data_IF_361601904545
#
_entry.id   IF_361601904545
#
_cell.length_a   1.000
_cell.length_b   1.000
_cell.length_c   1.000
_cell.angle_alpha   90.00
_cell.angle_beta   90.00
_cell.angle_gamma   90.00
#
_symmetry.space_group_name_H-M   'P 1'
#
loop_
_entity.id
_entity.type
_entity.pdbx_description
1 polymer ?
#
# COMPACT_ATOMS: atom_id res chain seq x y z
N UNK A 1 -4.05 -14.56 22.82
CA UNK A 1 -3.96 -13.03 23.49
C UNK A 1 -5.58 -12.27 23.30
N UNK A 2 -5.79 -11.02 23.44
CA UNK A 2 -6.84 -10.62 22.84
C UNK A 2 -6.39 -9.63 21.82
N UNK A 3 -7.33 -9.68 20.52
CA UNK A 3 -6.31 -8.58 19.34
C UNK A 3 -6.28 -7.02 19.89
N UNK A 4 -6.82 -6.68 20.98
CA UNK A 4 -6.69 -5.32 21.13
C UNK A 4 -5.21 -5.21 21.94
N UNK A 5 -4.96 -6.20 22.35
CA UNK A 5 -3.17 -6.11 23.24
C UNK A 5 -1.98 -6.13 21.84
N UNK A 6 -2.60 -6.96 21.35
CA UNK A 6 -1.42 -7.26 20.18
C UNK A 6 -1.58 -6.07 18.93
N UNK A 7 -2.76 -5.30 18.84
CA UNK A 7 -2.87 -3.48 18.75
C UNK A 7 -2.31 -2.41 19.32
N UNK A 8 -2.13 -2.89 20.37
CA UNK A 8 -1.16 -1.71 21.28
C UNK A 8 -0.11 -2.26 21.28
N UNK A 9 0.70 -2.86 21.30
CA UNK A 9 1.67 -3.52 21.68
C UNK A 9 2.58 -3.13 20.30
N UNK A 10 1.69 -3.66 19.19
CA UNK A 10 2.51 -2.99 17.61
C UNK A 10 2.55 -1.71 17.64
N UNK A 11 1.36 -1.27 18.19
CA UNK A 11 1.35 0.65 17.75
C UNK A 11 2.39 1.14 18.60
N UNK A 12 2.53 0.74 20.02
CA UNK A 12 3.48 1.31 20.92
C UNK A 12 5.08 0.83 20.35
N UNK A 13 5.88 0.12 19.71
CA UNK A 13 6.56 -0.76 19.01
C UNK A 13 7.11 -0.06 17.62
N UNK A 14 5.43 0.38 17.16
CA UNK A 14 5.58 1.25 15.95
C UNK A 14 6.06 2.94 16.07
N UNK A 15 5.97 3.00 17.25
CA UNK A 15 5.76 4.37 17.18
C UNK A 15 7.18 4.71 17.78
N UNK A 16 7.61 4.07 18.96
CA UNK A 16 9.02 3.92 19.47
C UNK A 16 10.35 4.13 18.56
N UNK A 17 10.23 3.51 17.30
CA UNK A 17 10.95 3.45 16.14
C UNK A 17 10.45 4.79 15.05
N UNK A 18 9.74 4.89 15.02
CA UNK A 18 9.45 6.04 13.89
C UNK A 18 9.88 7.70 14.81
N UNK A 19 9.69 7.75 16.16
CA UNK A 19 10.31 8.87 16.95
C UNK A 19 11.90 8.86 16.66
N UNK A 20 12.47 8.07 16.25
CA UNK A 20 13.60 7.89 16.42
C UNK A 20 14.56 8.76 15.11
N UNK A 21 13.66 8.70 14.03
CA UNK A 21 14.39 9.53 13.20
C UNK A 21 14.60 9.03 12.05
N UNK A 22 14.33 9.24 10.89
CA UNK A 22 14.86 8.66 9.45
C UNK A 22 16.13 7.79 8.93
N UNK A 23 16.89 8.48 9.54
CA UNK A 23 18.74 7.77 9.84
C UNK A 23 18.41 6.10 10.27
N UNK A 24 18.17 6.21 12.10
CA UNK A 24 17.49 4.88 12.43
C UNK A 24 16.51 4.27 11.37
N UNK A 25 15.39 4.52 11.17
CA UNK A 25 14.57 4.04 10.20
C UNK A 25 15.44 3.18 8.84
N UNK A 26 16.14 3.92 8.41
CA UNK A 26 16.39 3.56 7.47
C UNK A 26 18.00 2.35 7.54
N UNK A 27 18.35 2.33 9.02
CA UNK A 27 19.28 1.38 9.31
C UNK A 27 18.38 0.40 10.06
N UNK A 28 17.38 0.30 10.30
CA UNK A 28 16.22 -0.68 11.00
C UNK A 28 16.12 -1.46 9.65
N UNK A 29 15.65 -0.92 8.67
CA UNK A 29 14.74 -1.55 7.14
C UNK A 29 15.75 -2.60 6.51
N UNK A 30 17.12 -1.65 6.35
CA UNK A 30 18.57 -2.47 6.32
C UNK A 30 18.92 -3.63 6.20
N UNK A 31 18.21 -4.14 7.64
CA UNK A 31 18.68 -5.12 8.25
C UNK A 31 17.34 -6.19 9.04
N UNK A 32 16.15 -5.78 8.99
CA UNK A 32 14.58 -6.16 9.44
C UNK A 32 14.55 -7.16 8.05
N UNK A 33 14.34 -6.78 6.45
CA UNK A 33 14.16 -7.53 5.91
C UNK A 33 14.47 -8.78 5.59
N UNK A 34 15.60 -9.18 6.02
CA UNK A 34 16.93 -10.00 5.57
C UNK A 34 16.15 -11.26 6.87
N UNK A 35 15.96 -11.08 8.01
CA UNK A 35 15.59 -11.96 9.25
C UNK A 35 13.81 -12.62 8.89
N UNK A 36 13.20 -11.27 8.02
CA UNK A 36 11.85 -11.86 7.39
C UNK A 36 11.97 -12.71 6.28
N UNK A 37 12.84 -12.52 5.78
CA UNK A 37 13.03 -13.42 4.47
C UNK A 37 13.49 -14.98 4.95
N UNK A 38 14.16 -15.32 6.12
CA UNK A 38 14.44 -16.56 6.11
C UNK A 38 12.89 -16.98 6.90
N UNK A 39 12.19 -16.49 7.67
CA UNK A 39 11.36 -16.67 8.44
C UNK A 39 9.81 -17.54 7.04
N UNK A 40 10.19 -16.79 6.39
CA UNK A 40 9.29 -16.74 4.82
C UNK A 40 10.10 -18.20 4.18
N UNK A 41 10.94 -18.67 4.29
CA UNK A 41 11.80 -19.66 3.72
C UNK A 41 11.29 -20.80 4.52
N UNK A 42 11.62 -21.00 5.51
CA UNK A 42 10.94 -21.94 6.28
C UNK A 42 9.18 -22.03 6.45
N UNK A 43 8.64 -21.20 6.12
CA UNK A 43 7.16 -20.95 5.89
C UNK A 43 7.10 -21.91 3.93
N UNK A 44 7.82 -21.15 3.41
CA UNK A 44 7.51 -22.48 1.88
C UNK A 44 7.93 -23.94 2.25
N UNK A 45 9.09 -23.84 3.03
CA UNK A 45 9.65 -25.43 3.25
C UNK A 45 8.54 -26.31 3.89
N UNK A 46 7.74 -25.44 4.96
CA UNK A 46 6.68 -26.73 5.64
C UNK A 46 5.23 -26.56 4.72
N UNK A 47 5.14 -25.24 4.30
CA UNK A 47 4.16 -25.65 3.14
C UNK A 47 4.15 -26.13 1.83
N UNK A 48 4.82 -25.99 1.07
CA UNK A 48 5.31 -26.02 -0.46
C UNK A 48 4.76 -28.23 -0.44
N UNK A 49 4.76 -28.85 0.38
CA UNK A 49 4.43 -30.15 0.34
C UNK A 49 2.75 -30.87 0.02
N UNK A 50 1.91 -29.26 0.81
CA UNK A 50 0.54 -29.05 0.85
C UNK A 50 0.43 -28.49 -0.34
N UNK A 51 0.93 -27.70 -1.45
CA UNK A 51 0.70 -27.25 -2.19
C UNK A 51 -0.08 -27.63 -3.51
N UNK A 52 -1.40 -27.97 -3.80
CA UNK A 52 -2.09 -28.62 -5.04
C UNK A 52 -1.77 -27.38 -6.16
N UNK A 53 -1.10 -27.82 -7.16
CA UNK A 53 -1.23 -27.15 -8.42
C UNK A 53 -2.16 -27.64 -9.38
N UNK A 54 -2.85 -28.99 -9.30
CA UNK A 54 -3.66 -29.05 -9.96
C UNK A 54 -4.95 -28.88 -9.70
N UNK A 55 -5.03 -28.31 -8.55
CA UNK A 55 -6.83 -27.89 -8.28
C UNK A 55 -7.92 -27.31 -9.49
N UNK A 56 -8.73 -27.59 -9.70
CA UNK A 56 -9.91 -27.10 -10.67
C UNK A 56 -10.68 -26.11 -10.03
N UNK A 57 -10.69 -24.70 -10.73
CA UNK A 57 -11.45 -23.67 -10.59
C UNK A 57 -12.80 -24.17 -10.18
N UNK A 58 -13.32 -23.61 -9.00
CA UNK A 58 -14.63 -24.27 -8.26
C UNK A 58 -15.62 -23.15 -9.00
N UNK A 59 -15.35 -21.88 -9.61
CA UNK A 59 -16.35 -20.75 -10.10
C UNK A 59 -15.76 -20.92 -11.31
N UNK A 60 -17.32 -21.12 -12.17
CA UNK A 60 -17.28 -20.54 -14.25
C UNK A 60 -18.01 -19.59 -14.26
N UNK A 61 -17.89 -18.79 -15.36
CA UNK A 61 -18.88 -18.15 -16.00
C UNK A 61 -18.77 -16.50 -15.44
N UNK A 62 -19.16 -15.80 -15.30
CA UNK A 62 -19.04 -14.34 -15.21
C UNK A 62 -18.12 -14.40 -13.62
N UNK A 63 -18.44 -15.39 -12.44
CA UNK A 63 -17.92 -15.11 -11.57
C UNK A 63 -16.59 -15.57 -11.22
N UNK A 64 -16.16 -16.40 -12.15
CA UNK A 64 -14.89 -16.33 -12.21
C UNK A 64 -13.47 -15.33 -12.85
N UNK A 65 -14.40 -14.57 -14.23
CA UNK A 65 -14.31 -13.12 -14.10
C UNK A 65 -14.22 -11.89 -13.52
N UNK A 66 -15.20 -11.72 -12.73
CA UNK A 66 -15.14 -10.98 -11.66
C UNK A 66 -13.88 -11.33 -10.54
N UNK A 67 -13.91 -12.73 -10.29
CA UNK A 67 -12.70 -12.79 -8.88
C UNK A 67 -11.37 -12.92 -10.16
N UNK A 68 -10.87 -13.06 -11.22
CA UNK A 68 -9.69 -12.63 -11.93
C UNK A 68 -9.62 -11.15 -11.83
N UNK A 69 -10.83 -10.31 -12.24
CA UNK A 69 -10.88 -8.51 -11.94
C UNK A 69 -9.87 -8.08 -10.65
N UNK A 70 -10.80 -8.72 -9.47
CA UNK A 70 -10.83 -8.54 -8.08
C UNK A 70 -9.59 -8.39 -7.63
N UNK A 71 -8.69 -9.60 -8.29
CA UNK A 71 -7.45 -10.64 -7.58
C UNK A 71 -6.72 -9.40 -8.63
N UNK A 72 -6.63 -8.91 -9.85
CA UNK A 72 -5.74 -8.13 -10.59
C UNK A 72 -5.44 -6.75 -9.48
N UNK A 73 -6.79 -5.98 -9.55
CA UNK A 73 -6.94 -4.84 -8.50
C UNK A 73 -6.61 -5.18 -7.20
N UNK A 74 -6.52 -6.36 -6.06
CA UNK A 74 -6.06 -6.50 -5.06
C UNK A 74 -4.45 -6.50 -5.69
N UNK A 75 -3.58 -7.11 -6.30
CA UNK A 75 -2.25 -7.08 -6.35
C UNK A 75 -1.59 -5.44 -7.00
N UNK A 76 -2.72 -5.00 -7.33
CA UNK A 76 -1.88 -3.08 -7.69
C UNK A 76 -2.25 -2.47 -7.14
N UNK A 77 -3.52 -2.52 -6.25
CA UNK A 77 -3.75 -1.93 -5.04
C UNK A 77 -2.29 -1.10 -4.38
N UNK A 78 -1.64 -2.20 -3.92
CA UNK A 78 -0.87 -1.67 -3.05
C UNK A 78 0.63 -1.31 -3.47
N UNK A 79 1.25 -1.35 -4.28
CA UNK A 79 2.14 -0.81 -5.18
C UNK A 79 2.10 0.45 -5.30
N UNK A 80 0.45 0.83 -5.68
CA UNK A 80 0.08 2.12 -6.09
C UNK A 80 -0.17 2.83 -4.75
N UNK A 81 -0.51 2.64 -3.41
CA UNK A 81 -0.66 3.08 -1.96
C UNK A 81 1.04 3.67 -1.34
N UNK A 82 1.80 2.70 -2.27
CA UNK A 82 3.08 3.61 -1.83
C UNK A 82 3.82 4.25 -2.65
N UNK A 83 3.22 4.06 -3.98
CA UNK A 83 4.19 5.23 -4.95
C UNK A 83 4.09 6.81 -4.29
N UNK A 84 2.93 7.46 -3.49
CA UNK A 84 2.91 8.90 -3.02
C UNK A 84 4.37 8.54 -2.14
N UNK A 85 4.36 7.32 -1.01
CA UNK A 85 5.27 7.88 -0.45
C UNK A 85 6.77 7.91 -0.70
N UNK A 86 6.79 7.09 -1.83
CA UNK A 86 8.48 7.33 -1.70
C UNK A 86 8.97 8.64 -2.40
N UNK A 87 8.04 9.57 -2.87
CA UNK A 87 8.51 10.70 -2.81
C UNK A 87 9.23 11.60 -1.82
N UNK A 88 8.75 11.03 -0.52
CA UNK A 88 9.26 11.38 0.38
C UNK A 88 11.24 11.00 1.04
N UNK A 89 11.26 10.00 0.21
CA UNK A 89 12.93 9.37 0.40
C UNK A 89 13.59 10.15 -0.81
N UNK A 90 13.09 9.92 -1.98
CA UNK A 90 13.86 11.07 -2.79
C UNK A 90 15.40 12.06 -2.65
N UNK A 91 14.86 12.73 -1.50
CA UNK A 91 15.71 13.98 -1.15
C UNK A 91 16.66 13.70 -0.85
N UNK A 92 16.57 12.63 0.29
CA UNK A 92 17.78 11.73 0.10
C UNK A 92 19.28 10.97 -0.74
N UNK A 93 18.60 11.06 -1.69
CA UNK A 93 19.58 10.71 -2.80
C UNK A 93 20.63 11.25 -3.49
N UNK A 94 21.83 11.56 -3.43
CA UNK A 94 22.61 12.59 -4.48
C UNK A 94 21.88 13.02 -5.86
N UNK A 95 21.91 13.61 -6.35
CA UNK A 95 21.72 14.57 -7.17
C UNK A 95 22.16 14.01 -8.44
N UNK A 96 23.48 13.10 -8.26
CA UNK A 96 23.97 12.71 -9.33
C UNK A 96 23.82 10.60 -10.03
N UNK A 97 22.61 10.65 -9.05
CA UNK A 97 21.58 8.91 -9.21
C UNK A 97 21.12 9.10 -10.55
N UNK A 98 21.21 8.07 -11.01
CA UNK A 98 21.18 7.77 -12.51
C UNK A 98 19.38 7.21 -12.39
N UNK A 99 18.99 8.08 -13.01
CA UNK A 99 17.40 8.28 -12.67
C UNK A 99 16.88 6.61 -13.31
N UNK A 100 17.33 5.86 -14.21
CA UNK A 100 16.95 4.94 -15.12
C UNK A 100 17.46 3.45 -13.92
N UNK A 101 18.59 3.43 -14.04
CA UNK A 101 19.08 2.48 -12.61
C UNK A 101 17.91 2.83 -11.39
N UNK A 102 17.82 4.15 -10.86
CA UNK A 102 16.65 4.05 -9.69
C UNK A 102 15.26 3.55 -9.80
N UNK A 103 14.85 3.27 -10.90
CA UNK A 103 13.77 3.10 -11.78
C UNK A 103 13.53 1.57 -11.80
N UNK A 104 14.99 1.08 -12.24
CA UNK A 104 14.85 -0.55 -12.18
C UNK A 104 15.11 -0.81 -11.22
N UNK A 105 16.17 -0.48 -10.05
CA UNK A 105 15.97 -0.87 -9.11
C UNK A 105 14.57 -1.08 -8.31
N UNK A 106 13.81 -0.42 -8.04
CA UNK A 106 12.42 -0.30 -7.67
C UNK A 106 12.05 -1.16 -8.39
N UNK A 107 11.24 -1.35 -9.65
CA UNK A 107 10.89 -2.14 -10.45
C UNK A 107 11.04 -3.58 -10.07
N UNK A 108 12.05 -3.78 -9.80
CA UNK A 108 12.55 -5.19 -9.91
C UNK A 108 12.26 -5.86 -8.35
N UNK A 109 13.10 -4.77 -7.43
CA UNK A 109 12.97 -4.79 -5.58
C UNK A 109 11.48 -5.06 -5.54
N UNK A 110 10.91 -4.28 -5.85
CA UNK A 110 9.22 -4.65 -5.26
C UNK A 110 8.49 -5.47 -6.58
N UNK A 111 8.69 -6.13 -7.92
CA UNK A 111 8.14 -7.11 -8.17
C UNK A 111 8.77 -8.18 -7.47
N UNK A 112 10.39 -8.57 -7.22
CA UNK A 112 10.57 -10.04 -7.04
C UNK A 112 10.08 -10.15 -5.19
N UNK A 113 9.76 -8.89 -4.71
CA UNK A 113 9.55 -8.98 -3.17
C UNK A 113 7.79 -9.46 -3.13
N UNK A 114 6.86 -8.41 -4.23
CA UNK A 114 5.26 -9.27 -4.05
C UNK A 114 5.30 -10.40 -5.00
N UNK A 115 5.98 -10.63 -5.79
CA UNK A 115 5.83 -12.45 -6.24
C UNK A 115 6.01 -12.80 -5.11
N UNK A 116 7.22 -13.08 -5.14
CA UNK A 116 7.73 -13.96 -3.94
C UNK A 116 6.03 -14.25 -2.72
N UNK A 117 5.59 -13.57 -2.09
CA UNK A 117 4.89 -13.22 -1.19
C UNK A 117 3.68 -13.49 -1.52
N UNK A 118 3.04 -13.49 -2.73
CA UNK A 118 2.06 -13.66 -3.45
C UNK A 118 1.81 -15.01 -3.99
N UNK A 119 2.87 -15.90 -4.30
CA UNK A 119 2.76 -17.21 -4.91
C UNK A 119 2.40 -18.05 -3.16
N UNK A 120 3.14 -17.49 -2.33
CA UNK A 120 3.20 -18.18 -1.01
C UNK A 120 1.53 -18.36 -0.62
N UNK A 121 1.04 -17.20 -1.02
CA UNK A 121 -0.38 -16.47 -0.44
C UNK A 121 -1.61 -17.37 -1.17
N UNK A 122 -1.34 -17.45 -2.27
CA UNK A 122 -2.02 -18.28 -3.41
C UNK A 122 -1.99 -20.25 -2.94
N UNK A 123 -0.64 -20.37 -3.17
CA UNK A 123 0.03 -22.13 -2.24
C UNK A 123 -1.18 -22.02 -0.86
N UNK A 124 -0.73 -21.53 0.00
CA UNK A 124 -1.79 -21.73 1.58
C UNK A 124 -3.63 -21.97 0.89
N UNK A 125 -3.72 -20.60 0.34
CA UNK A 125 -5.20 -20.52 0.32
C UNK A 125 -5.82 -22.03 -0.87
N UNK A 126 -4.82 -22.46 -1.80
CA UNK A 126 -5.52 -23.85 -2.47
C UNK A 126 -5.46 -24.84 -1.33
N UNK A 127 -4.51 -24.94 -0.39
CA UNK A 127 -4.16 -25.54 0.24
C UNK A 127 -5.17 -25.98 1.53
N UNK A 128 -5.96 -24.53 1.70
CA UNK A 128 -7.02 -24.74 2.74
C UNK A 128 -8.01 -26.09 2.40
N UNK A 129 -8.29 -25.92 1.32
CA UNK A 129 -9.40 -27.07 0.34
C UNK A 129 -8.95 -28.85 0.85
N UNK A 130 -7.44 -29.09 1.50
CA UNK A 130 -7.00 -30.00 1.56
C UNK A 130 -6.58 -30.05 2.83
N UNK A 131 -6.60 -29.29 3.93
CA UNK A 131 -6.25 -29.68 5.14
C UNK A 131 -7.13 -28.93 6.12
N UNK A 132 -7.75 -29.50 6.43
CA UNK A 132 -8.91 -28.94 7.71
C UNK A 132 -8.59 -28.26 8.54
N UNK A 133 -7.23 -28.74 9.61
CA UNK A 133 -7.03 -27.44 9.99
C UNK A 133 -6.62 -26.33 9.80
N UNK A 134 -5.63 -26.22 8.56
CA UNK A 134 -5.97 -24.97 8.47
C UNK A 134 -6.97 -24.03 7.58
N UNK A 135 -7.77 -24.61 7.13
CA UNK A 135 -9.70 -23.91 7.24
C UNK A 135 -9.64 -23.35 8.24
N UNK A 136 -9.67 -24.02 9.64
CA UNK A 136 -10.33 -23.76 10.82
C UNK A 136 -9.07 -23.27 11.25
N UNK A 137 -7.98 -22.81 10.88
CA UNK A 137 -7.41 -21.49 11.56
C UNK A 137 -7.38 -20.74 10.64
N UNK A 138 -7.91 -20.64 9.46
CA UNK A 138 -8.54 -19.29 8.96
C UNK A 138 -10.03 -18.99 9.17
N UNK A 139 -10.44 -20.13 9.99
CA UNK A 139 -12.20 -19.35 9.89
C UNK A 139 -12.09 -17.76 10.86
N UNK A 140 -13.01 -16.89 10.23
CA UNK A 140 -13.19 -15.53 9.96
C UNK A 140 -11.95 -14.99 9.25
N UNK A 141 -11.39 -15.34 8.15
CA UNK A 141 -10.63 -14.47 7.81
C UNK A 141 -9.11 -14.23 8.93
N UNK A 142 -8.75 -14.96 9.89
CA UNK A 142 -7.52 -15.10 10.22
C UNK A 142 -6.13 -15.53 9.81
N UNK A 143 -5.59 -14.49 9.38
CA UNK A 143 -4.17 -15.03 8.23
C UNK A 143 -3.45 -15.23 9.32
N UNK A 144 -3.44 -14.70 10.62
CA UNK A 144 -2.22 -14.94 11.73
C UNK A 144 -2.23 -16.39 12.06
N UNK A 145 -3.74 -16.60 12.63
CA UNK A 145 -4.19 -18.16 12.71
C UNK A 145 -3.57 -19.10 11.78
N UNK A 146 -3.65 -18.89 10.59
CA UNK A 146 -3.88 -19.95 9.35
C UNK A 146 -2.35 -19.90 9.60
N UNK A 147 -1.23 -18.98 9.23
CA UNK A 147 0.23 -18.89 9.69
C UNK A 147 0.81 -19.77 10.93
N UNK A 148 -0.08 -19.55 12.18
CA UNK A 148 0.21 -20.28 13.01
C UNK A 148 0.48 -21.54 12.96
N UNK A 149 -1.04 -22.26 12.55
CA UNK A 149 -1.03 -24.07 12.00
C UNK A 149 -0.49 -24.13 11.13
N UNK A 150 0.08 -23.39 10.24
CA UNK A 150 1.06 -24.00 9.14
C UNK A 150 2.40 -24.17 9.70
N UNK A 151 2.71 -23.40 10.90
CA UNK A 151 4.59 -23.57 11.91
C UNK A 151 4.30 -25.01 12.47
N UNK A 152 2.91 -25.07 13.13
CA UNK A 152 3.00 -26.14 14.17
C UNK A 152 3.57 -27.40 14.16
N UNK A 153 4.03 -27.99 12.89
CA UNK A 153 4.93 -29.14 12.99
C UNK A 153 6.00 -28.65 13.09
N UNK A 154 6.43 -27.41 13.51
CA UNK A 154 7.95 -27.09 14.19
C UNK A 154 7.88 -26.90 15.63
N UNK A 155 6.79 -27.31 15.97
CA UNK A 155 6.96 -26.59 17.45
C UNK A 155 7.10 -25.38 17.95
N UNK A 156 7.42 -25.39 19.15
CA UNK A 156 8.40 -24.34 19.33
C UNK A 156 9.16 -23.42 18.79
N UNK A 157 9.83 -23.94 17.18
CA UNK A 157 10.47 -22.83 16.91
C UNK A 157 9.41 -22.51 15.43
N UNK A 158 8.33 -23.11 15.53
CA UNK A 158 6.95 -22.39 14.46
C UNK A 158 6.46 -21.45 15.43
N UNK A 159 6.08 -21.52 16.87
CA UNK A 159 5.57 -20.44 17.49
C UNK A 159 6.00 -19.05 17.28
N UNK A 160 7.45 -19.69 17.43
CA UNK A 160 8.90 -18.54 17.16
C UNK A 160 8.81 -17.55 16.30
N UNK A 161 8.42 -18.61 14.55
CA UNK A 161 8.53 -17.94 13.64
C UNK A 161 7.08 -17.06 13.40
N UNK A 162 6.03 -17.76 13.36
CA UNK A 162 4.84 -16.88 13.58
C UNK A 162 4.72 -15.83 14.07
N UNK A 163 5.73 -15.01 15.41
CA UNK A 163 5.38 -14.13 16.00
C UNK A 163 6.36 -13.07 15.31
N UNK A 164 7.32 -13.64 15.06
CA UNK A 164 8.53 -13.00 13.89
C UNK A 164 8.02 -12.51 12.49
N UNK A 165 7.09 -13.38 11.97
CA UNK A 165 6.60 -12.87 10.79
C UNK A 165 5.11 -11.68 11.19
N UNK A 166 4.76 -12.21 12.52
CA UNK A 166 3.79 -11.43 13.01
C UNK A 166 4.39 -9.36 12.68
N UNK A 167 5.78 -9.53 13.58
CA UNK A 167 6.79 -8.53 13.93
C UNK A 167 7.10 -7.63 12.55
N UNK A 168 7.21 -8.53 11.38
CA UNK A 168 7.51 -8.21 9.95
C UNK A 168 6.67 -7.25 9.64
N UNK A 169 5.01 -6.87 10.32
CA UNK A 169 3.87 -6.15 9.41
C UNK A 169 4.36 -5.01 10.31
N UNK A 170 5.39 -4.89 11.71
CA UNK A 170 5.71 -2.81 12.33
C UNK A 170 6.67 -2.72 10.89
N UNK A 171 7.55 -3.25 10.54
CA UNK A 171 8.98 -3.13 9.55
C UNK A 171 7.83 -2.31 8.14
N UNK A 172 7.02 -2.99 7.65
CA UNK A 172 5.93 -2.38 6.75
C UNK A 172 5.12 -1.47 7.01
N UNK A 173 4.60 -0.95 8.00
CA UNK A 173 3.92 -0.26 8.76
C UNK A 173 4.69 1.43 8.70
N UNK A 174 6.13 1.03 9.32
CA UNK A 174 6.91 2.54 10.40
C UNK A 174 7.19 3.35 8.90
N UNK A 175 7.57 2.89 7.34
CA UNK A 175 7.64 4.33 6.36
C UNK A 175 6.57 5.05 6.01
N UNK A 176 5.47 4.01 5.81
CA UNK A 176 3.95 4.53 5.61
C UNK A 176 3.49 5.67 6.82
N UNK A 177 3.85 5.74 8.10
CA UNK A 177 3.69 6.25 9.37
C UNK A 177 4.47 7.74 9.19
N UNK A 178 5.99 7.55 8.81
CA UNK A 178 6.47 8.30 8.91
C UNK A 178 5.77 9.53 7.38
N UNK A 179 5.98 9.50 6.25
CA UNK A 179 5.29 10.34 5.39
C UNK A 179 4.21 11.05 6.38
N UNK A 180 2.81 10.70 6.68
CA UNK A 180 2.16 11.94 7.11
C UNK A 180 2.79 12.66 8.19
N UNK A 181 3.94 12.08 8.96
CA UNK A 181 4.33 13.38 9.66
C UNK A 181 5.48 14.32 9.13
N UNK A 182 5.95 13.84 7.74
CA UNK A 182 6.64 14.97 7.13
C UNK A 182 5.38 16.19 6.12
N UNK A 183 4.66 15.12 6.13
CA UNK A 183 3.95 16.14 5.38
C UNK A 183 2.94 17.37 6.50
N UNK A 184 2.82 16.51 7.86
CA UNK A 184 2.36 17.57 8.87
C UNK A 184 3.46 18.96 8.68
N UNK A 185 4.55 18.45 9.66
CA UNK A 185 6.04 19.26 9.25
C UNK A 185 6.13 20.74 8.17
N UNK A 186 5.71 20.31 7.22
CA UNK A 186 5.69 21.04 5.92
C UNK A 186 4.52 22.06 6.36
N UNK A 187 3.71 21.54 6.50
CA UNK A 187 2.29 22.44 6.83
C UNK A 187 2.50 23.05 8.16
N UNK A 188 3.30 22.85 8.92
CA UNK A 188 3.42 23.83 9.88
C UNK A 188 4.94 24.83 10.22
N UNK A 189 5.18 24.64 8.82
CA UNK A 189 6.32 25.63 8.59
C UNK A 189 5.42 27.03 8.11
N UNK A 190 5.64 27.77 8.89
CA UNK A 190 5.38 29.39 8.48
C UNK A 190 5.59 29.80 6.87
N UNK A 191 5.19 29.95 5.98
CA UNK A 191 5.67 30.61 4.99
C UNK A 191 6.43 31.43 5.02
N UNK A 192 7.87 32.20 5.02
CA UNK A 192 8.34 33.56 4.66
C UNK A 192 8.04 34.60 3.87
N UNK A 193 7.24 35.04 4.14
CA UNK A 193 6.96 36.13 2.83
C UNK A 193 8.20 36.94 2.52
N UNK A 194 8.80 36.35 1.11
CA UNK A 194 10.01 37.14 0.89
C UNK A 194 9.18 37.67 -0.69
N UNK A 195 8.73 39.27 -0.23
CA UNK A 195 8.13 40.21 -1.86
C UNK A 195 8.81 39.72 -2.51
N UNK A 196 8.68 38.91 -4.21
CA UNK A 196 8.84 39.48 -5.28
C UNK A 196 8.04 38.47 -5.99
N UNK A 197 6.99 38.59 -5.89
CA UNK A 197 5.64 37.76 -7.25
C UNK A 197 4.86 38.52 -8.02
N UNK A 198 5.06 39.53 -7.82
CA UNK A 198 3.35 40.66 -8.49
C UNK A 198 3.62 40.58 -10.33
N UNK A 199 4.58 40.21 -10.83
CA UNK A 199 5.31 40.14 -12.06
C UNK A 199 4.99 39.01 -13.64
N UNK A 200 4.48 38.08 -13.13
CA UNK A 200 4.63 36.71 -13.82
C UNK A 200 3.17 36.17 -14.24
N UNK A 201 2.51 36.67 -14.12
CA UNK A 201 0.92 36.02 -14.16
C UNK A 201 0.45 36.50 -16.07
N UNK A 202 1.64 36.95 -16.68
CA UNK A 202 1.35 36.95 -18.34
C UNK A 202 1.59 35.66 -19.48
N UNK A 203 2.19 34.59 -18.77
CA UNK A 203 3.01 33.53 -19.62
C UNK A 203 2.35 32.32 -18.94
N UNK A 204 1.70 31.95 -18.69
CA UNK A 204 0.62 31.00 -18.91
C UNK A 204 -0.15 29.88 -19.30
N UNK A 205 0.01 29.61 -21.20
CA UNK A 205 -0.43 28.33 -21.71
C UNK A 205 0.32 28.14 -22.41
N UNK A 206 0.99 26.68 -22.02
CA UNK A 206 1.66 26.40 -23.22
C UNK A 206 3.42 26.28 -22.45
N UNK A 207 3.53 24.95 -22.17
CA UNK A 207 5.04 24.32 -22.13
C UNK A 207 5.64 24.24 -21.25
N UNK A 208 5.94 25.11 -20.17
CA UNK A 208 6.98 25.23 -19.11
C UNK A 208 6.82 24.96 -17.71
N UNK A 209 7.90 24.26 -17.12
CA UNK A 209 7.60 23.38 -16.35
C UNK A 209 7.23 24.04 -15.00
N UNK A 210 7.12 22.79 -13.66
CA UNK A 210 6.90 23.46 -12.25
C UNK A 210 7.42 24.03 -11.51
N UNK A 211 7.19 25.21 -11.09
CA UNK A 211 7.84 26.37 -10.96
C UNK A 211 8.39 25.98 -9.20
N UNK A 212 9.45 25.37 -8.94
CA UNK A 212 10.08 24.49 -7.33
C UNK A 212 9.89 25.94 -6.44
N UNK A 213 9.86 27.26 -6.65
CA UNK A 213 9.92 28.34 -5.98
C UNK A 213 8.68 28.06 -5.27
N UNK A 214 7.55 27.94 -5.40
CA UNK A 214 6.20 28.27 -5.42
C UNK A 214 5.56 26.71 -4.76
N UNK A 215 6.25 25.77 -5.00
CA UNK A 215 5.83 24.62 -3.84
C UNK A 215 5.35 24.35 -2.67
N UNK A 216 5.70 24.98 -1.73
CA UNK A 216 5.63 25.58 -0.32
C UNK A 216 4.84 26.53 0.07
N UNK A 217 3.91 27.05 -1.27
CA UNK A 217 3.06 28.10 -0.91
C UNK A 217 1.52 28.13 -0.81
N UNK A 218 0.77 27.84 0.75
CA UNK A 218 -0.27 27.64 0.78
C UNK A 218 -1.37 28.22 -0.08
N UNK A 219 -1.04 29.54 -0.99
CA UNK A 219 -2.02 30.25 -1.99
C UNK A 219 -2.06 29.53 -3.24
N UNK A 220 -0.40 28.42 -3.69
CA UNK A 220 -1.14 28.06 -4.38
C UNK A 220 -1.43 26.34 -4.74
N UNK A 221 -1.52 25.59 -3.39
CA UNK A 221 -2.37 24.38 -3.17
C UNK A 221 -3.53 24.40 -3.43
N UNK A 222 -3.91 23.14 -4.75
CA UNK A 222 -5.68 23.30 -4.56
C UNK A 222 -6.07 22.89 -3.38
N UNK A 223 -7.31 23.30 -3.60
CA UNK A 223 -8.61 22.56 -2.52
C UNK A 223 -9.08 21.34 -1.96
N UNK A 224 -8.39 20.48 -2.94
CA UNK A 224 -8.65 19.05 -3.05
C UNK A 224 -9.79 18.94 -2.87
N UNK A 225 -11.24 19.36 -3.40
CA UNK A 225 -12.24 18.89 -3.89
C UNK A 225 -12.48 18.05 -5.03
N UNK A 226 -11.11 17.83 -6.27
CA UNK A 226 -11.26 16.67 -7.02
C UNK A 226 -11.37 15.72 -6.06
N UNK A 227 -10.02 15.39 -5.16
CA UNK A 227 -9.92 14.23 -4.77
C UNK A 227 -11.28 13.71 -3.94
N UNK A 228 -12.28 14.21 -3.11
CA UNK A 228 -13.48 13.91 -2.46
C UNK A 228 -14.33 13.32 -3.37
N UNK A 229 -14.64 13.55 -4.83
CA UNK A 229 -15.44 13.11 -5.35
C UNK A 229 -14.74 12.01 -6.21
N UNK A 230 -13.34 11.32 -6.07
CA UNK A 230 -13.35 10.02 -6.60
C UNK A 230 -13.14 9.54 -5.02
N UNK A 231 -13.37 9.68 -3.61
CA UNK A 231 -13.77 8.56 -2.97
C UNK A 231 -15.18 7.94 -3.15
N UNK A 232 -16.00 8.92 -3.40
CA UNK A 232 -17.46 8.72 -3.30
C UNK A 232 -17.95 7.58 -4.43
N UNK A 233 -17.32 7.95 -5.85
CA UNK A 233 -17.14 6.51 -6.65
C UNK A 233 -16.49 4.93 -5.88
N UNK A 234 -14.82 5.22 -5.61
CA UNK A 234 -14.46 4.15 -4.58
C UNK A 234 -15.63 3.29 -3.95
N UNK A 235 -16.09 3.96 -2.83
CA UNK A 235 -16.95 2.94 -1.98
C UNK A 235 -18.61 2.32 -2.89
N UNK A 236 -18.99 2.96 -3.87
CA UNK A 236 -20.18 2.85 -4.59
C UNK A 236 -19.86 1.10 -5.40
N UNK A 237 -18.67 1.10 -5.54
CA UNK A 237 -17.82 0.19 -6.32
C UNK A 237 -16.81 -0.72 -5.67
N UNK A 238 -16.89 -0.82 -3.94
CA UNK A 238 -15.80 -1.61 -3.29
C UNK A 238 -16.79 -2.81 -3.05
N UNK A 239 -15.82 -4.00 -2.99
CA UNK A 239 -16.31 -5.40 -2.80
C UNK A 239 -15.29 -5.84 -1.83
N UNK A 240 -15.62 -5.41 -0.06
CA UNK A 240 -15.14 -5.90 0.84
C UNK A 240 -15.62 -6.75 1.84
N UNK A 241 -15.45 -8.03 2.55
CA UNK A 241 -15.51 -8.93 3.46
C UNK A 241 -16.63 -8.63 4.40
N UNK A 242 -16.66 -6.96 4.34
CA UNK A 242 -17.37 -6.07 5.55
C UNK A 242 -18.51 -5.58 4.43
N UNK A 243 -18.45 -5.07 3.43
CA UNK A 243 -19.26 -4.12 2.94
C UNK A 243 -18.75 -4.09 1.43
N UNK A 244 -20.38 -4.34 1.01
CA UNK A 244 -20.39 -4.37 -0.43
C UNK A 244 -21.38 -3.40 -1.13
N UNK A 245 -20.92 -2.22 -2.17
CA UNK A 245 -20.59 -1.02 -3.23
C UNK A 245 -22.26 -2.01 -3.65
N UNK A 246 -23.43 -0.66 -3.87
CA UNK A 246 -24.48 -1.29 -4.74
C UNK A 246 -24.07 -1.28 -6.20
N UNK A 247 -22.97 -0.67 -6.76
CA UNK A 247 -22.67 -1.19 -7.89
C UNK A 247 -22.10 -2.37 -8.16
N UNK A 248 -21.50 -2.60 -7.31
CA UNK A 248 -20.94 -4.02 -7.01
C UNK A 248 -21.39 -5.11 -6.88
N UNK A 249 -23.00 -5.03 -5.85
CA UNK A 249 -24.00 -5.89 -6.33
C UNK A 249 -23.85 -6.44 -7.68
N UNK A 250 -24.03 -5.84 -8.63
CA UNK A 250 -24.42 -5.84 -9.40
C UNK A 250 -23.96 -6.36 -10.71
N UNK A 251 -22.04 -6.53 -10.53
CA UNK A 251 -21.11 -6.96 -11.35
C UNK A 251 -20.52 -7.76 -9.77
N UNK A 252 -20.01 -9.06 -10.05
CA UNK A 252 -19.50 -9.72 -8.77
C UNK A 252 -17.58 -9.69 -9.03
N UNK A 253 -17.72 -8.22 -8.69
CA UNK A 253 -15.86 -7.88 -9.02
C UNK A 253 -15.62 -6.54 -8.56
N UNK A 254 -14.80 -6.83 -7.19
CA UNK A 254 -14.07 -5.10 -6.80
C UNK A 254 -13.58 -4.38 -7.79
N UNK A 255 -14.26 -3.39 -8.39
CA UNK A 255 -14.02 -2.41 -9.53
C UNK A 255 -13.62 -0.93 -8.65
N UNK A 256 -13.43 -0.84 -7.49
CA UNK A 256 -13.48 0.33 -6.54
C UNK A 256 -11.77 1.56 -6.81
N UNK A 257 -10.76 0.14 -7.46
CA UNK A 257 -9.80 1.04 -7.45
C UNK A 257 -9.97 1.63 -9.15
N UNK A 258 -10.19 0.71 -10.31
CA UNK A 258 -10.02 1.28 -11.46
C UNK A 258 -11.28 2.01 -11.70
N UNK A 259 -12.31 2.60 -11.26
CA UNK A 259 -13.37 2.90 -11.42
C UNK A 259 -12.97 4.20 -10.89
N UNK A 260 -12.61 4.54 -10.02
CA UNK A 260 -11.89 5.43 -8.86
C UNK A 260 -10.73 6.31 -9.22
N UNK A 261 -9.78 5.71 -10.02
CA UNK A 261 -8.69 6.22 -11.24
C UNK A 261 -9.22 6.06 -12.29
N UNK A 262 -9.93 5.63 -12.91
CA UNK A 262 -11.11 6.85 -14.27
C UNK A 262 -11.65 8.11 -13.79
N UNK A 263 -12.34 7.65 -13.23
CA UNK A 263 -13.26 9.00 -12.84
C UNK A 263 -12.65 10.03 -12.36
N UNK A 264 -11.16 10.23 -11.26
CA UNK A 264 -10.72 10.82 -11.13
C UNK A 264 -10.16 11.47 -11.95
N UNK A 265 -9.33 10.67 -13.67
CA UNK A 265 -8.87 10.98 -14.43
C UNK A 265 -9.98 11.91 -15.26
N UNK A 266 -11.12 11.88 -15.42
CA UNK A 266 -11.97 12.55 -16.51
C UNK A 266 -12.88 13.08 -15.21
N UNK A 267 -12.59 13.31 -14.30
CA UNK A 267 -13.41 14.91 -13.48
C UNK A 267 -12.40 15.24 -12.86
N UNK A 268 -11.17 15.16 -12.81
CA UNK A 268 -10.45 16.07 -12.17
C UNK A 268 -9.79 17.68 -12.81
N UNK A 269 -9.87 17.61 -14.64
CA UNK A 269 -9.91 18.32 -15.77
C UNK A 269 -11.00 19.52 -14.75
N UNK A 270 -12.37 19.20 -14.47
CA UNK A 270 -13.02 20.11 -14.63
C UNK A 270 -13.26 21.24 -13.14
N UNK A 271 -13.05 20.52 -11.82
CA UNK A 271 -12.68 20.86 -10.93
C UNK A 271 -11.59 21.88 -10.71
N UNK A 272 -10.19 21.33 -11.42
CA UNK A 272 -9.14 22.42 -11.57
C UNK A 272 -9.37 23.13 -12.42
N UNK A 273 -9.82 23.04 -13.62
CA UNK A 273 -9.94 24.53 -14.27
C UNK A 273 -10.95 25.71 -13.73
N UNK A 274 -12.21 24.77 -13.21
CA UNK A 274 -12.66 26.00 -11.99
C UNK A 274 -12.36 26.49 -10.55
N UNK A 275 -11.56 25.45 -9.94
CA UNK A 275 -10.40 26.03 -8.83
C UNK A 275 -9.61 27.03 -9.31
N UNK A 276 -8.81 26.63 -10.59
CA UNK A 276 -7.83 27.57 -11.15
C UNK A 276 -8.67 29.06 -11.53
N UNK A 277 -9.78 29.35 -12.23
CA UNK A 277 -10.55 30.31 -12.38
C UNK A 277 -11.30 31.11 -11.56
N UNK A 278 -11.55 30.77 -10.48
CA UNK A 278 -12.35 30.76 -9.52
C UNK A 278 -11.41 31.26 -8.28
N UNK A 279 -10.60 30.59 -7.81
CA UNK A 279 -9.98 30.90 -7.18
C UNK A 279 -7.89 31.19 -7.18
N UNK A 280 -7.70 31.55 -8.73
CA UNK A 280 -6.37 31.36 -8.97
C UNK A 280 -5.01 30.40 -8.11
N UNK A 281 -5.89 29.39 -8.29
CA UNK A 281 -4.79 28.70 -7.28
C UNK A 281 -5.32 26.65 -8.18
#
# INVERSE_FOLDING_TARGET
MSVIVGIVVMGVLIWVVSVAGIKYVHYFEKYAFFSQVCVLFVLIGVAAPHFDMSAANKSRGTALIGGRISYFFLCASEPLGWAPNVQDYFPYHPISTNRWGNWAMILLGFAASKISVEFIGIGLGVSLAANPAWAAGFAGNNVGALLYEVYSPLGAFGNFCTVFIGLGIAANIIPGSCSPAFGAQLLSARPRPRAAHLLDHARHIRGTGYDRSKWNEKEYLPLGIAALTGWVWAVLCMSQTHFTGPIAALIPADLGLPVSATWAALVYPLPRWWELNKFGR
#
